data_IF_350775041672
#
_entry.id   IF_350775041672
#
_cell.length_a   1.000
_cell.length_b   1.000
_cell.length_c   1.000
_cell.angle_alpha   90.00
_cell.angle_beta   90.00
_cell.angle_gamma   90.00
#
_symmetry.space_group_name_H-M   'P 1'
#
loop_
_entity.id
_entity.type
_entity.pdbx_description
1 polymer ?
#
# COMPACT_ATOMS: atom_id res chain seq x y z
N UNK A 1 2.75 -18.32 6.64
CA UNK A 1 3.26 -17.73 6.49
C UNK A 1 3.88 -16.72 7.86
N UNK A 2 5.08 -16.12 7.52
CA UNK A 2 5.98 -15.81 8.74
C UNK A 2 4.95 -14.46 9.17
N UNK A 3 4.84 -13.89 10.50
CA UNK A 3 4.57 -12.39 10.55
C UNK A 3 5.05 -11.44 9.40
N UNK A 4 3.96 -10.46 9.54
CA UNK A 4 5.26 -9.25 8.25
C UNK A 4 4.96 -8.11 9.52
N UNK A 5 6.69 -7.76 9.14
CA UNK A 5 7.05 -6.60 9.41
C UNK A 5 5.77 -5.21 9.89
N UNK A 6 5.99 -4.46 10.96
CA UNK A 6 5.52 -3.64 10.88
C UNK A 6 6.31 -2.31 11.21
N UNK A 7 6.30 -1.25 10.42
CA UNK A 7 5.62 -1.32 8.88
C UNK A 7 6.50 -2.33 8.39
N UNK A 8 5.95 -2.94 6.90
CA UNK A 8 6.13 -3.72 5.92
C UNK A 8 7.54 -3.57 5.26
N UNK A 9 9.22 -4.19 5.04
CA UNK A 9 10.03 -3.46 4.06
C UNK A 9 9.09 -4.49 2.66
N UNK A 10 9.72 -3.49 1.48
CA UNK A 10 9.25 -3.53 0.37
C UNK A 10 9.99 -5.48 -0.40
N UNK A 11 10.84 -6.14 0.23
CA UNK A 11 11.71 -7.20 -0.11
C UNK A 11 10.80 -7.90 0.59
N UNK A 12 9.75 -7.69 1.60
CA UNK A 12 8.43 -8.72 2.51
C UNK A 12 6.95 -8.31 2.00
N UNK A 13 6.91 -7.44 1.29
CA UNK A 13 5.64 -7.33 0.81
C UNK A 13 5.13 -8.98 0.31
N UNK A 14 3.44 -9.17 0.40
CA UNK A 14 3.15 -10.47 -0.19
C UNK A 14 3.08 -10.16 -1.57
N UNK A 15 3.44 -11.26 -2.34
CA UNK A 15 2.61 -11.05 -3.60
C UNK A 15 1.01 -11.84 -3.17
N UNK A 16 -0.09 -11.36 -3.39
CA UNK A 16 -1.25 -11.68 -2.75
C UNK A 16 -2.08 -12.17 -4.45
N UNK A 17 -1.43 -12.51 -5.50
CA UNK A 17 -1.45 -12.72 -7.10
C UNK A 17 -2.71 -13.82 -6.77
N UNK A 18 -3.85 -13.66 -6.77
CA UNK A 18 -5.22 -15.04 -6.95
C UNK A 18 -5.78 -15.16 -5.88
N UNK A 19 -6.78 -15.05 -5.58
CA UNK A 19 -7.93 -15.74 -4.78
C UNK A 19 -7.64 -16.17 -3.31
N UNK A 20 -6.55 -17.11 -3.65
CA UNK A 20 -6.45 -17.98 -2.88
C UNK A 20 -5.06 -17.16 -1.79
N UNK A 21 -3.58 -16.52 -2.14
CA UNK A 21 -2.99 -15.86 -1.86
C UNK A 21 -3.54 -14.54 -0.95
N UNK A 22 -4.46 -13.99 -1.93
CA UNK A 22 -4.88 -12.85 -1.27
C UNK A 22 -5.53 -12.77 -0.02
N UNK A 23 -6.65 -13.89 0.19
CA UNK A 23 -6.92 -14.85 1.08
C UNK A 23 -6.27 -14.93 2.51
N UNK A 24 -5.45 -15.27 2.27
CA UNK A 24 -4.06 -15.98 3.37
C UNK A 24 -3.31 -14.85 3.98
N UNK A 25 -3.16 -13.72 2.61
CA UNK A 25 -2.15 -12.38 3.05
C UNK A 25 -3.32 -11.69 4.21
N UNK A 26 -4.30 -12.20 3.40
CA UNK A 26 -5.56 -11.11 4.49
C UNK A 26 -5.90 -11.43 6.16
N UNK A 27 -6.08 -12.94 6.10
CA UNK A 27 -5.72 -13.43 6.88
C UNK A 27 -5.12 -13.54 8.16
N UNK A 28 -3.70 -13.37 7.01
CA UNK A 28 -2.58 -13.29 8.66
C UNK A 28 -2.22 -11.92 8.94
N UNK A 29 -2.67 -10.97 8.10
CA UNK A 29 -3.06 -9.66 8.86
C UNK A 29 -3.89 -9.34 9.99
N UNK A 30 -5.06 -9.78 9.88
CA UNK A 30 -6.15 -10.28 10.81
C UNK A 30 -5.94 -11.11 12.15
N UNK A 31 -5.24 -11.67 11.74
CA UNK A 31 -4.44 -12.50 12.91
C UNK A 31 -3.72 -11.65 13.54
N UNK A 32 -2.89 -10.88 13.23
CA UNK A 32 -1.68 -9.86 13.94
C UNK A 32 -2.40 -8.53 13.99
N UNK A 33 -3.43 -7.96 13.27
CA UNK A 33 -4.40 -6.96 13.54
C UNK A 33 -3.45 -5.81 13.36
N UNK A 34 -2.83 -6.29 12.07
CA UNK A 34 -1.84 -4.77 11.30
C UNK A 34 -2.39 -4.73 9.96
N UNK A 35 -2.56 -3.25 9.91
CA UNK A 35 -2.83 -2.99 8.28
C UNK A 35 -2.64 -3.80 7.01
N UNK A 36 -3.64 -4.67 6.78
CA UNK A 36 -2.85 -5.19 5.15
C UNK A 36 -2.04 -4.79 4.32
N UNK A 37 -1.10 -4.64 3.69
CA UNK A 37 -0.90 -4.41 2.51
C UNK A 37 -0.02 -5.66 2.19
N UNK A 38 -0.35 -5.63 0.17
CA UNK A 38 0.06 -6.59 -0.62
C UNK A 38 0.20 -5.65 -2.22
N UNK A 39 0.61 -6.49 -2.92
CA UNK A 39 0.99 -6.34 -4.04
C UNK A 39 0.09 -7.84 -4.74
N UNK A 40 -0.15 -6.96 -6.04
CA UNK A 40 -1.56 -8.20 -6.71
C UNK A 40 -0.82 -8.13 -8.44
N UNK A 41 -0.30 -8.99 -8.87
CA UNK A 41 -0.17 -9.29 -10.44
C UNK A 41 -1.32 -9.22 -11.39
N UNK A 42 -1.48 -7.97 -12.41
CA UNK A 42 -2.69 -7.85 -13.31
C UNK A 42 -2.28 -7.81 -14.65
N UNK A 43 -1.71 -9.07 -15.53
CA UNK A 43 -1.37 -9.23 -16.90
C UNK A 43 0.40 -9.00 -16.61
N UNK A 44 0.62 -7.91 -17.20
CA UNK A 44 1.73 -7.29 -17.37
C UNK A 44 2.32 -5.60 -16.09
N UNK A 45 0.82 -5.35 -15.89
CA UNK A 45 0.98 -4.41 -14.82
C UNK A 45 0.71 -4.65 -13.21
N UNK A 46 0.81 -4.12 -12.21
CA UNK A 46 0.77 -4.25 -10.70
C UNK A 46 -0.25 -3.45 -10.37
N UNK A 47 -0.84 -4.40 -8.99
CA UNK A 47 -1.62 -3.31 -8.57
C UNK A 47 -1.55 -3.64 -6.66
N UNK A 48 -1.19 -2.48 -6.16
CA UNK A 48 -0.83 -2.35 -4.46
C UNK A 48 -2.39 -2.05 -4.10
N UNK A 49 -2.12 -2.53 -2.55
CA UNK A 49 -3.66 -2.65 -1.59
C UNK A 49 -3.37 -2.84 -0.30
N UNK A 50 -3.94 -1.41 0.24
CA UNK A 50 -3.89 -1.91 1.57
C UNK A 50 -5.01 -1.30 2.44
N UNK A 51 -5.05 -2.34 3.48
CA UNK A 51 -6.75 -2.30 4.26
C UNK A 51 -6.38 -1.70 5.50
N UNK A 52 -6.56 -1.33 6.46
CA UNK A 52 -7.10 -0.66 7.67
C UNK A 52 -8.23 -1.15 8.49
N UNK A 53 -9.65 -1.97 8.05
CA UNK A 53 -9.64 -2.94 8.22
C UNK A 53 -9.76 -4.03 9.09
N UNK A 54 -8.28 -4.57 8.79
CA UNK A 54 -7.54 -5.12 9.26
C UNK A 54 -7.06 -5.31 10.92
N UNK A 55 -6.62 -3.54 10.94
CA UNK A 55 -6.00 -3.19 12.22
C UNK A 55 -7.06 -2.41 12.93
N UNK A 56 -8.11 -2.89 13.65
CA UNK A 56 -9.14 -2.11 14.22
C UNK A 56 -8.97 -1.37 15.06
N UNK A 57 -7.47 -1.64 15.91
CA UNK A 57 -6.93 -0.25 16.71
C UNK A 57 -5.71 0.47 16.60
N UNK A 58 -5.60 0.43 15.59
CA UNK A 58 -4.81 1.19 14.79
C UNK A 58 -5.38 2.39 14.00
N UNK A 59 -4.99 3.53 14.28
CA UNK A 59 -5.55 4.92 13.98
C UNK A 59 -4.67 5.51 12.75
N UNK A 60 -5.18 5.75 12.03
CA UNK A 60 -4.66 6.75 10.65
C UNK A 60 -4.94 7.94 10.99
N UNK A 61 -3.93 8.73 11.24
CA UNK A 61 -3.81 10.14 11.62
C UNK A 61 -4.32 10.96 10.51
N UNK A 62 -4.97 12.14 10.68
CA UNK A 62 -5.36 13.32 9.26
C UNK A 62 -3.93 13.60 8.80
N UNK A 63 -2.93 13.90 9.21
CA UNK A 63 -1.75 14.09 8.68
C UNK A 63 -1.18 12.83 7.65
N UNK A 64 -1.58 11.37 8.23
CA UNK A 64 -0.85 10.52 7.55
C UNK A 64 -1.83 10.09 6.21
N UNK A 65 -3.18 10.28 6.10
CA UNK A 65 -4.33 10.32 5.49
C UNK A 65 -3.92 10.99 4.27
N UNK A 66 -3.98 12.65 4.26
CA UNK A 66 -4.00 13.55 3.73
C UNK A 66 -2.33 13.48 3.17
N UNK A 67 -1.38 13.19 3.45
CA UNK A 67 0.06 12.69 2.98
C UNK A 67 -0.10 12.02 2.14
N UNK A 68 -0.51 10.49 2.02
CA UNK A 68 -1.24 9.43 1.00
C UNK A 68 -2.06 9.78 -0.06
N UNK A 69 -2.83 10.66 0.10
CA UNK A 69 -3.81 11.03 -0.74
C UNK A 69 -2.89 12.18 -1.76
N UNK A 70 -2.22 13.07 -1.40
CA UNK A 70 -1.37 13.64 -1.99
C UNK A 70 0.02 12.86 -3.12
N UNK A 71 0.00 11.97 -2.53
CA UNK A 71 0.92 10.94 -3.09
C UNK A 71 0.26 10.02 -4.22
N UNK A 72 -1.29 9.95 -3.96
CA UNK A 72 -2.04 9.40 -5.02
C UNK A 72 -2.14 10.11 -6.25
N UNK A 73 -2.48 11.39 -5.76
CA UNK A 73 -2.67 12.11 -6.82
C UNK A 73 -1.46 12.73 -7.43
N UNK A 74 -0.22 12.84 -7.36
CA UNK A 74 0.52 12.80 -8.30
C UNK A 74 0.93 11.97 -9.06
N UNK A 75 0.71 10.45 -8.31
CA UNK A 75 1.09 9.82 -9.31
C UNK A 75 0.15 9.56 -10.43
N UNK A 76 -1.22 9.67 -10.08
CA UNK A 76 -2.40 10.24 -11.25
C UNK A 76 -1.44 10.78 -12.01
N UNK A 77 -1.32 11.91 -11.64
CA UNK A 77 -0.42 13.11 -12.47
C UNK A 77 0.67 12.99 -13.19
N UNK A 78 1.50 12.25 -13.05
CA UNK A 78 2.61 11.51 -13.55
C UNK A 78 2.36 10.33 -14.34
N UNK A 79 1.26 10.34 -14.48
CA UNK A 79 0.24 8.75 -15.34
C UNK A 79 1.34 7.59 -14.89
N UNK A 80 2.22 7.29 -13.45
CA UNK A 80 2.23 6.04 -12.76
C UNK A 80 1.80 5.26 -12.56
N UNK A 81 0.29 5.50 -12.34
CA UNK A 81 -0.95 4.93 -11.65
C UNK A 81 -2.31 5.37 -12.63
N UNK A 82 -3.37 3.97 -12.69
CA UNK A 82 -4.56 4.90 -13.01
C UNK A 82 -5.16 5.47 -12.48
N UNK A 83 -6.06 6.76 -12.94
CA UNK A 83 -6.75 7.70 -12.50
C UNK A 83 -7.99 7.06 -11.40
N UNK A 84 -8.51 5.88 -11.28
CA UNK A 84 -9.52 4.95 -10.37
C UNK A 84 -8.73 4.88 -9.64
N UNK A 85 -7.37 5.06 -8.98
CA UNK A 85 -6.68 4.33 -8.05
C UNK A 85 -7.33 5.39 -7.23
N UNK A 86 -7.44 4.78 -5.66
CA UNK A 86 -8.12 5.35 -4.26
C UNK A 86 -7.35 5.21 -3.14
N UNK A 87 -7.51 6.77 -2.49
CA UNK A 87 -7.16 6.99 -1.27
C UNK A 87 -8.37 6.73 -0.30
N UNK A 88 -8.98 5.90 -0.12
CA UNK A 88 -10.55 5.65 0.99
C UNK A 88 -9.86 6.38 2.15
N UNK A 89 -10.95 6.21 3.39
CA UNK A 89 -10.57 6.08 4.50
C UNK A 89 -9.77 5.51 5.35
N UNK A 90 -10.50 4.20 4.78
CA UNK A 90 -9.76 2.59 5.46
C UNK A 90 -9.09 2.12 4.46
N UNK A 91 -9.29 1.88 2.97
CA UNK A 91 -8.57 1.01 1.87
C UNK A 91 -8.57 1.77 0.62
N UNK A 92 -7.03 1.42 0.36
CA UNK A 92 -6.55 2.37 -0.63
C UNK A 92 -5.59 1.21 -1.51
N UNK A 93 -6.29 1.41 -3.07
CA UNK A 93 -5.97 0.45 -3.88
C UNK A 93 -5.23 1.70 -5.74
N UNK A 94 -3.59 1.14 -5.12
CA UNK A 94 -3.14 1.51 -6.55
C UNK A 94 -3.09 0.68 -7.96
N UNK A 95 -3.96 1.05 -8.84
CA UNK A 95 -3.49 0.34 -10.34
C UNK A 95 -2.56 0.60 -11.42
N UNK A 96 -2.50 -0.05 -12.09
CA UNK A 96 -1.28 -0.18 -13.21
C UNK A 96 -0.44 0.53 -13.11
N UNK A 97 0.23 -0.27 -11.93
CA UNK A 97 1.82 -0.17 -11.31
C UNK A 97 2.48 -0.96 -12.51
N UNK A 98 3.94 0.05 -13.17
CA UNK A 98 4.70 -0.71 -14.36
C UNK A 98 5.39 -1.54 -13.65
N UNK A 99 5.60 -2.24 -12.66
CA UNK A 99 6.74 -3.31 -12.58
C UNK A 99 6.27 -3.97 -11.00
N UNK A 100 6.96 -4.93 -10.43
CA UNK A 100 7.12 -5.54 -9.27
C UNK A 100 8.16 -4.86 -8.33
N UNK A 101 8.75 -4.08 -8.59
CA UNK A 101 9.68 -3.30 -8.01
C UNK A 101 9.24 -2.13 -7.58
N UNK A 102 8.41 -1.95 -8.33
CA UNK A 102 7.79 -0.21 -7.78
C UNK A 102 6.53 -0.70 -7.49
N UNK A 103 5.40 -1.63 -7.42
CA UNK A 103 4.62 -1.88 -6.95
C UNK A 103 5.23 -2.16 -4.96
N UNK A 104 6.25 -2.94 -5.23
CA UNK A 104 6.39 -3.06 -3.65
C UNK A 104 6.99 -2.04 -2.96
N UNK A 105 8.14 -1.31 -3.69
CA UNK A 105 8.34 0.08 -3.03
C UNK A 105 7.28 1.03 -2.37
N UNK A 106 6.45 1.46 -3.39
CA UNK A 106 5.08 1.72 -3.15
C UNK A 106 3.88 1.46 -1.91
N UNK A 107 3.95 -0.20 -1.84
CA UNK A 107 3.17 -1.11 -1.02
C UNK A 107 3.85 -0.63 0.16
N UNK A 108 5.44 -0.57 0.61
CA UNK A 108 6.41 -0.14 1.54
C UNK A 108 6.33 1.13 2.29
N UNK A 109 6.08 2.42 1.30
CA UNK A 109 6.23 3.28 1.81
C UNK A 109 4.82 3.78 1.98
N UNK A 110 3.49 2.82 1.91
CA UNK A 110 2.26 3.54 1.51
C UNK A 110 1.72 2.90 3.40
N UNK A 111 2.65 1.79 3.66
CA UNK A 111 2.00 0.87 4.63
C UNK A 111 2.92 1.47 6.46
N UNK A 112 4.48 1.96 6.14
CA UNK A 112 5.03 2.87 6.66
C UNK A 112 4.17 4.17 7.34
N UNK A 113 3.82 5.28 6.09
CA UNK A 113 3.36 6.19 6.34
C UNK A 113 2.00 5.98 6.96
N UNK A 114 0.66 4.92 7.04
CA UNK A 114 -0.29 4.74 7.24
C UNK A 114 -0.18 4.26 9.05
N UNK A 115 1.74 4.08 9.35
CA UNK A 115 2.35 3.79 10.91
C UNK A 115 2.65 4.95 11.23
N UNK A 116 2.59 6.36 10.62
CA UNK A 116 3.26 7.88 10.91
C UNK A 116 4.54 7.66 10.28
N UNK A 117 4.89 6.98 9.52
CA UNK A 117 6.38 7.20 9.23
C UNK A 117 6.31 7.99 7.66
N UNK A 118 6.63 9.33 7.20
CA UNK A 118 5.95 9.32 5.82
C UNK A 118 7.29 9.65 5.44
N UNK A 119 8.69 9.51 5.78
CA UNK A 119 9.59 10.09 5.06
C UNK A 119 9.57 8.68 3.30
N UNK A 120 9.53 7.56 3.74
CA UNK A 120 9.70 6.44 3.12
C UNK A 120 8.72 6.67 1.33
N UNK A 121 7.38 7.85 2.29
CA UNK A 121 6.52 7.92 1.47
C UNK A 121 6.61 9.37 0.47
N UNK A 122 7.59 10.19 0.95
CA UNK A 122 7.67 11.79 0.75
C UNK A 122 9.35 11.06 -0.49
N UNK A 123 9.96 10.17 0.07
CA UNK A 123 11.08 9.46 -1.28
C UNK A 123 10.42 8.83 -2.31
N UNK A 124 9.55 8.16 -2.01
CA UNK A 124 8.86 7.30 -3.15
C UNK A 124 7.92 8.03 -4.21
N UNK A 125 7.87 9.17 -3.48
CA UNK A 125 6.88 10.01 -4.71
C UNK A 125 7.28 11.97 -3.92
N UNK A 126 8.17 12.27 -4.84
CA UNK A 126 8.60 13.34 -4.18
C UNK A 126 7.76 14.83 -4.28
N UNK A 127 7.63 15.83 -3.84
CA UNK A 127 6.84 16.47 -4.10
C UNK A 127 7.37 17.20 -4.71
N UNK A 128 6.34 17.83 -6.41
CA UNK A 128 6.73 18.39 -7.38
C UNK A 128 7.36 20.24 -6.33
N UNK A 129 8.45 20.20 -6.82
CA UNK A 129 9.12 21.55 -6.33
C UNK A 129 8.42 23.01 -7.68
#
# INVERSE_FOLDING_TARGET
MEPLPTPCPADRIPDATGMDAFNAACRAAKAQRVVFVAVERQGPLWMVKADALTAPQHTITTTAHDAVREAVIRLIRSREIRPDSSAGPVDFVLHDVGSEGRARELAAALHAALYGDLEPLARAVPPTT
#
